data_IF_736030257260
#
_entry.id   IF_736030257260
#
_cell.length_a   1.000
_cell.length_b   1.000
_cell.length_c   1.000
_cell.angle_alpha   90.00
_cell.angle_beta   90.00
_cell.angle_gamma   90.00
#
_symmetry.space_group_name_H-M   'P 1'
#
loop_
_entity.id
_entity.type
_entity.pdbx_description
1 polymer ?
#
# COMPACT_ATOMS: atom_id res chain seq x y z
N UNK A 1 2.02 3.59 -4.34
CA UNK A 1 3.07 3.88 -3.56
C UNK A 1 3.33 5.20 -3.87
N UNK A 2 2.97 6.20 -2.66
CA UNK A 2 2.90 8.05 -3.09
C UNK A 2 4.12 7.69 -1.79
N UNK A 3 4.93 8.82 -2.38
CA UNK A 3 6.44 9.17 -1.54
C UNK A 3 6.14 11.22 -1.60
N UNK A 4 6.73 10.80 -0.21
CA UNK A 4 6.80 12.86 -0.35
C UNK A 4 8.19 12.87 0.51
N UNK A 5 8.65 14.19 0.62
CA UNK A 5 9.48 14.57 1.59
C UNK A 5 8.43 15.51 3.07
N UNK A 6 8.95 14.42 3.77
CA UNK A 6 8.54 14.59 5.18
C UNK A 6 9.11 15.75 6.16
N UNK A 7 8.78 16.24 7.71
CA UNK A 7 9.43 17.28 8.54
C UNK A 7 11.30 16.19 8.50
N UNK A 8 11.11 15.05 9.18
CA UNK A 8 12.46 14.38 9.08
C UNK A 8 12.89 13.09 8.18
N UNK A 9 12.87 13.64 6.79
CA UNK A 9 12.93 12.78 5.87
C UNK A 9 11.88 12.33 5.22
N UNK A 10 12.38 11.12 4.26
CA UNK A 10 10.57 10.57 3.48
C UNK A 10 9.86 9.94 3.84
N UNK A 11 8.95 9.75 3.68
CA UNK A 11 7.44 9.60 3.85
C UNK A 11 7.06 8.50 3.17
N UNK A 12 6.04 7.41 3.11
CA UNK A 12 5.08 6.57 2.26
C UNK A 12 4.02 6.73 2.73
N UNK A 13 2.90 7.05 1.93
CA UNK A 13 1.51 7.34 2.29
C UNK A 13 0.97 5.41 2.35
N UNK A 14 0.43 5.02 3.71
CA UNK A 14 -0.32 4.34 3.49
C UNK A 14 -2.15 4.21 4.29
N UNK A 15 -2.97 3.45 4.10
CA UNK A 15 -4.01 3.40 4.05
C UNK A 15 -4.47 2.35 4.78
N UNK A 16 -5.26 2.55 5.90
CA UNK A 16 -5.84 0.88 6.54
C UNK A 16 -7.17 1.10 6.12
N UNK A 17 -7.67 -0.31 4.99
CA UNK A 17 -9.05 -0.69 4.18
C UNK A 17 -9.67 -0.63 5.92
N UNK A 18 -11.42 0.13 5.22
CA UNK A 18 -12.54 -0.35 5.96
C UNK A 18 -12.62 -1.83 6.73
N UNK A 19 -13.45 -1.42 7.45
CA UNK A 19 -13.67 -3.42 8.09
C UNK A 19 -14.86 -3.81 7.21
N UNK A 20 -14.95 -4.41 6.11
CA UNK A 20 -16.43 -5.28 5.24
C UNK A 20 -16.14 -6.96 5.91
N UNK A 21 -17.21 -7.31 6.53
CA UNK A 21 -17.49 -8.45 6.59
C UNK A 21 -17.53 -9.57 5.41
N UNK A 22 -17.77 -8.87 3.98
CA UNK A 22 -17.13 -9.77 3.44
C UNK A 22 -15.93 -9.18 2.15
N UNK A 23 -14.82 -8.66 2.78
CA UNK A 23 -13.62 -8.26 2.04
C UNK A 23 -12.78 -9.01 3.05
N UNK A 24 -11.80 -10.09 2.58
CA UNK A 24 -10.74 -10.31 3.13
C UNK A 24 -9.30 -10.44 3.27
N UNK A 25 -9.66 -8.82 2.93
CA UNK A 25 -8.41 -7.65 2.85
C UNK A 25 -8.93 -6.73 4.38
N UNK A 26 -10.02 -6.60 4.66
CA UNK A 26 -10.72 -5.92 5.72
C UNK A 26 -9.72 -5.28 6.50
N UNK A 27 -9.44 -4.09 7.05
CA UNK A 27 -8.61 -3.44 8.19
C UNK A 27 -7.09 -4.09 8.09
N UNK A 28 -6.65 -4.38 6.67
CA UNK A 28 -4.90 -4.30 6.29
C UNK A 28 -4.37 -3.07 6.13
N UNK A 29 -3.22 -3.00 6.15
CA UNK A 29 -2.41 -1.67 5.65
C UNK A 29 -1.98 -2.25 4.19
N UNK A 30 -2.46 -0.99 3.21
CA UNK A 30 -2.40 -1.09 2.16
C UNK A 30 -1.63 0.10 1.38
N UNK A 31 -1.17 0.15 0.14
CA UNK A 31 -1.32 1.66 -0.87
C UNK A 31 -2.99 1.82 -1.59
N UNK A 32 -3.04 3.18 -1.74
CA UNK A 32 -4.36 3.50 -2.51
C UNK A 32 -4.28 2.53 -3.97
N UNK A 33 -5.53 2.23 -3.59
CA UNK A 33 -5.49 1.51 -5.51
C UNK A 33 -6.40 0.14 -5.25
N UNK A 34 -7.77 -0.46 -6.25
CA UNK A 34 -8.27 -1.12 -6.38
C UNK A 34 -8.37 -1.83 -7.78
N UNK A 35 -9.53 -2.14 -8.36
CA UNK A 35 -9.31 -3.09 -9.67
C UNK A 35 -9.61 -2.13 -11.06
N UNK A 36 -9.13 -2.70 -11.72
CA UNK A 36 -9.04 -1.73 -13.12
C UNK A 36 -10.54 -1.98 -13.66
N UNK A 37 -10.94 -0.80 -13.90
CA UNK A 37 -12.53 -0.47 -14.54
C UNK A 37 -12.56 -0.28 -15.99
N UNK A 38 -13.52 -0.41 -16.46
CA UNK A 38 -13.95 -0.87 -17.87
C UNK A 38 -13.12 0.14 -18.67
N UNK A 39 -13.52 1.52 -17.63
CA UNK A 39 -13.79 2.87 -18.00
C UNK A 39 -11.87 3.07 -17.83
N UNK A 40 -11.11 2.25 -17.45
CA UNK A 40 -9.91 2.90 -17.26
C UNK A 40 -9.01 2.12 -18.63
N UNK A 41 -8.40 3.12 -19.31
CA UNK A 41 -7.40 3.29 -20.54
C UNK A 41 -6.11 2.63 -20.28
N UNK A 42 -5.30 2.37 -18.66
CA UNK A 42 -4.39 1.66 -18.19
C UNK A 42 -4.73 1.73 -17.16
N UNK A 43 -3.90 0.74 -16.49
CA UNK A 43 -3.81 -0.09 -15.17
C UNK A 43 -3.06 1.66 -14.14
N UNK A 44 -2.38 2.24 -14.86
CA UNK A 44 -2.01 3.71 -14.30
C UNK A 44 -2.99 4.34 -13.88
N UNK A 45 -4.06 4.98 -14.69
CA UNK A 45 -5.26 5.41 -14.82
C UNK A 45 -5.94 5.44 -13.64
N UNK A 46 -6.38 3.62 -13.40
CA UNK A 46 -7.00 2.74 -12.08
C UNK A 46 -6.13 3.29 -11.40
N UNK A 47 -4.92 3.26 -10.72
CA UNK A 47 -4.12 3.40 -9.62
C UNK A 47 -4.42 5.39 -9.38
N UNK A 48 -4.63 6.35 -10.37
CA UNK A 48 -4.62 7.47 -9.92
C UNK A 48 -6.13 7.48 -9.93
N UNK A 49 -7.27 6.91 -10.41
CA UNK A 49 -8.41 7.27 -10.29
C UNK A 49 -8.86 6.64 -8.18
N UNK A 50 -8.61 5.20 -8.63
CA UNK A 50 -8.62 4.67 -6.83
C UNK A 50 -7.62 5.51 -6.01
N UNK A 51 -6.92 6.11 -6.39
CA UNK A 51 -6.81 7.01 -5.58
C UNK A 51 -7.09 8.50 -5.05
N UNK A 52 -7.68 8.76 -6.06
CA UNK A 52 -8.64 10.18 -5.90
C UNK A 52 -9.79 9.95 -4.83
N UNK A 53 -9.97 8.58 -5.68
CA UNK A 53 -11.57 8.14 -4.90
C UNK A 53 -11.01 7.76 -3.19
N UNK A 54 -9.97 6.99 -3.21
CA UNK A 54 -9.93 6.54 -1.53
C UNK A 54 -9.58 7.76 -0.27
N UNK A 55 -8.77 8.67 -1.26
CA UNK A 55 -7.99 10.17 -0.50
C UNK A 55 -7.87 11.30 -1.01
N UNK A 56 -8.67 11.41 -1.95
CA UNK A 56 -9.05 12.41 -2.78
C UNK A 56 -7.55 13.17 -3.00
N UNK A 57 -6.72 12.70 -3.50
CA UNK A 57 -5.40 13.16 -3.93
C UNK A 57 -5.37 12.99 -5.46
N UNK A 58 -5.49 14.11 -6.40
CA UNK A 58 -5.31 14.09 -7.48
C UNK A 58 -3.90 14.03 -8.15
N UNK A 59 -3.69 12.51 -8.33
CA UNK A 59 -2.11 12.47 -8.80
C UNK A 59 -1.58 13.18 -10.08
N UNK A 60 -2.54 13.26 -10.84
CA UNK A 60 -2.31 14.35 -12.38
C UNK A 60 -1.68 15.72 -11.83
N UNK A 61 -1.94 16.02 -10.77
CA UNK A 61 -1.97 17.75 -10.39
C UNK A 61 -0.72 17.76 -9.16
N UNK A 62 -1.03 17.39 -8.37
CA UNK A 62 0.00 17.33 -7.10
C UNK A 62 1.11 16.21 -7.03
N UNK A 63 1.19 15.23 -8.03
CA UNK A 63 2.26 13.92 -7.86
C UNK A 63 2.84 14.14 -9.74
N UNK A 64 4.11 13.48 -9.23
CA UNK A 64 5.09 13.30 -10.52
C UNK A 64 5.19 11.24 -10.30
N UNK A 65 4.08 11.38 -11.45
CA UNK A 65 4.99 9.38 -11.75
C UNK A 65 6.38 9.27 -12.01
N UNK A 66 7.31 8.53 -10.94
CA UNK A 66 8.44 8.24 -11.00
C UNK A 66 9.14 6.89 -11.51
N UNK A 67 8.21 5.71 -11.52
CA UNK A 67 8.32 4.90 -12.24
C UNK A 67 7.46 3.74 -11.67
N UNK A 68 7.45 1.98 -11.67
CA UNK A 68 7.17 1.30 -11.61
C UNK A 68 7.69 0.30 -10.97
N UNK A 69 7.07 -0.91 -10.01
CA UNK A 69 7.61 -1.76 -9.46
C UNK A 69 7.28 -3.62 -10.48
N UNK A 70 8.21 -4.24 -10.10
CA UNK A 70 7.97 -4.89 -10.56
C UNK A 70 6.29 -5.87 -10.03
N UNK A 71 5.83 -6.17 -11.08
CA UNK A 71 4.15 -6.85 -11.23
C UNK A 71 4.02 -8.33 -10.12
N UNK A 72 3.11 -8.38 -9.05
CA UNK A 72 3.16 -9.28 -7.98
C UNK A 72 2.04 -10.21 -7.97
N UNK A 73 2.21 -11.00 -8.47
CA UNK A 73 1.16 -12.54 -8.45
C UNK A 73 0.48 -12.44 -6.92
N UNK A 74 -0.88 -12.14 -6.74
CA UNK A 74 -1.44 -12.81 -5.42
C UNK A 74 -1.52 -13.88 -5.32
N UNK A 75 -1.25 -14.74 -4.04
CA UNK A 75 -1.17 -15.36 -3.22
C UNK A 75 -2.38 -15.45 -2.27
N UNK A 76 -3.49 -16.64 -2.13
CA UNK A 76 -4.14 -16.90 -1.22
C UNK A 76 -4.02 -18.34 -0.90
N UNK A 77 -3.88 -19.31 0.34
CA UNK A 77 -3.79 -20.04 0.69
C UNK A 77 -2.68 -20.76 0.28
N UNK A 78 -1.76 -20.43 -0.22
CA UNK A 78 -0.09 -21.19 -0.64
C UNK A 78 -0.41 -20.77 -2.43
N UNK A 79 -1.39 -20.40 -2.92
CA UNK A 79 -2.19 -20.61 -4.32
C UNK A 79 -1.47 -19.39 -4.93
N UNK A 80 -1.33 -19.63 -6.08
CA UNK A 80 -0.87 -18.52 -6.88
C UNK A 80 -2.60 -17.88 -7.38
N UNK A 81 -2.68 -17.09 -7.61
CA UNK A 81 -4.54 -16.88 -7.83
C UNK A 81 -4.27 -15.78 -9.23
N UNK A 82 -5.22 -16.05 -10.34
CA UNK A 82 -4.77 -14.87 -11.30
C UNK A 82 -4.92 -13.39 -11.43
N UNK A 83 -5.25 -12.95 -10.24
CA UNK A 83 -4.78 -11.48 -9.57
C UNK A 83 -3.31 -11.18 -9.53
N UNK A 84 -3.35 -10.04 -10.65
CA UNK A 84 -1.57 -9.54 -10.79
C UNK A 84 -1.90 -7.87 -10.38
N UNK A 85 -1.14 -7.55 -9.81
CA UNK A 85 -1.08 -6.20 -8.83
C UNK A 85 0.25 -5.45 -9.34
N UNK A 86 0.15 -4.22 -9.64
CA UNK A 86 1.34 -3.53 -10.69
C UNK A 86 1.21 -2.30 -9.57
N UNK A 87 2.27 -2.33 -9.15
CA UNK A 87 2.53 -1.23 -8.48
C UNK A 87 2.97 0.08 -8.79
N UNK A 88 2.60 1.20 -9.06
CA UNK A 88 3.26 2.72 -9.85
C UNK A 88 3.34 3.32 -8.59
N UNK A 89 4.90 4.15 -8.37
CA UNK A 89 5.49 5.27 -7.57
C UNK A 89 5.58 6.82 -8.08
N UNK A 90 4.78 7.45 -7.38
CA UNK A 90 4.42 8.57 -7.44
C UNK A 90 5.55 9.62 -6.38
N UNK A 91 5.75 10.83 -6.82
CA UNK A 91 6.29 12.00 -5.48
C UNK A 91 5.27 12.68 -6.12
N UNK A 92 4.80 12.97 -4.43
CA UNK A 92 3.92 14.25 -4.08
C UNK A 92 4.25 15.54 -3.96
N UNK A 93 4.17 16.32 -4.72
CA UNK A 93 4.83 17.52 -4.41
C UNK A 93 3.83 18.45 -3.71
N UNK A 94 2.91 18.36 -3.56
CA UNK A 94 1.81 19.38 -2.85
C UNK A 94 1.01 18.89 -1.80
N UNK A 95 0.55 19.31 -0.81
CA UNK A 95 0.15 18.82 0.39
C UNK A 95 -1.49 19.63 0.46
N UNK A 96 -2.00 18.92 -0.53
CA UNK A 96 -3.79 19.03 -0.29
C UNK A 96 -3.82 18.56 0.89
N UNK A 97 -5.21 18.88 1.57
CA UNK A 97 -5.89 18.08 2.19
C UNK A 97 -6.34 16.58 2.40
N UNK A 98 -6.08 15.60 2.98
CA UNK A 98 -6.02 14.10 2.49
C UNK A 98 -8.16 13.99 2.79
N UNK A 99 -8.59 13.77 2.10
CA UNK A 99 -9.44 13.11 1.98
C UNK A 99 -10.42 11.72 1.61
N UNK A 100 -10.70 11.58 2.97
CA UNK A 100 -10.82 10.26 2.97
C UNK A 100 -12.20 9.52 2.44
N UNK A 101 -12.71 8.80 1.67
CA UNK A 101 -13.88 7.35 1.53
C UNK A 101 -14.01 6.95 2.82
N UNK A 102 -14.35 7.33 3.81
CA UNK A 102 -15.18 6.49 5.02
C UNK A 102 -15.04 5.06 4.97
N UNK A 103 -16.43 5.04 3.66
CA UNK A 103 -16.72 3.47 3.08
C UNK A 103 -15.46 2.24 2.77
N UNK A 104 -14.59 3.20 2.44
CA UNK A 104 -13.01 1.86 1.82
C UNK A 104 -12.17 2.15 3.04
N UNK A 105 -11.86 3.01 3.39
CA UNK A 105 -10.75 3.91 3.83
C UNK A 105 -11.10 4.13 5.47
N UNK A 106 -10.79 3.31 6.55
CA UNK A 106 -10.76 3.58 8.15
C UNK A 106 -9.90 4.83 8.54
N UNK A 107 -8.59 4.73 7.55
CA UNK A 107 -7.48 5.87 8.43
C UNK A 107 -6.43 5.69 7.03
N UNK A 108 -5.65 7.05 6.99
CA UNK A 108 -4.66 7.57 6.42
C UNK A 108 -3.79 8.21 6.81
N UNK A 109 -2.56 8.06 6.60
CA UNK A 109 -1.23 7.95 7.02
C UNK A 109 0.17 8.25 6.42
N UNK A 110 0.86 9.30 6.47
CA UNK A 110 2.14 9.39 6.26
C UNK A 110 3.05 8.81 7.09
N UNK A 111 4.02 8.30 6.52
CA UNK A 111 5.17 7.24 7.75
C UNK A 111 6.34 6.78 7.18
N UNK A 112 6.82 7.40 8.28
CA UNK A 112 8.61 7.62 7.96
C UNK A 112 9.14 6.15 7.30
N UNK A 113 9.38 6.71 6.13
CA UNK A 113 10.46 5.59 5.43
C UNK A 113 11.31 4.72 5.64
N UNK A 114 12.33 5.52 6.70
CA UNK A 114 13.70 5.06 6.81
C UNK A 114 13.44 4.10 8.23
N UNK A 115 12.65 4.15 9.08
CA UNK A 115 12.45 3.02 9.93
C UNK A 115 12.44 1.37 9.21
N UNK A 116 11.45 1.73 8.23
CA UNK A 116 10.74 0.22 7.46
C UNK A 116 12.22 -0.24 6.65
N UNK A 117 12.87 0.90 6.20
CA UNK A 117 14.04 0.52 4.84
C UNK A 117 15.28 0.02 5.79
N UNK A 118 15.65 0.61 7.28
CA UNK A 118 17.14 -0.21 8.06
C UNK A 118 16.82 -1.25 9.02
N UNK A 119 15.36 -1.78 8.78
CA UNK A 119 14.38 -2.98 9.74
C UNK A 119 14.28 -2.74 10.77
N UNK A 120 14.09 -1.28 11.24
CA UNK A 120 14.11 -1.02 12.78
C UNK A 120 12.12 -1.35 12.96
N UNK A 121 11.51 -1.16 12.42
CA UNK A 121 10.36 -1.40 12.16
C UNK A 121 9.94 -3.24 11.69
N UNK A 122 10.98 -3.89 11.43
CA UNK A 122 10.70 -5.44 11.37
C UNK A 122 10.36 -6.16 12.51
N UNK A 123 8.79 -6.64 12.09
CA UNK A 123 8.10 -7.67 13.16
C UNK A 123 7.55 -8.20 11.89
N UNK A 124 6.56 -9.49 12.71
CA UNK A 124 5.76 -10.78 12.15
C UNK A 124 4.35 -10.36 12.73
N UNK A 125 3.83 -11.03 11.81
CA UNK A 125 2.46 -11.52 11.84
C UNK A 125 1.84 -12.64 12.44
N UNK A 126 1.29 -12.90 13.60
CA UNK A 126 1.65 -14.46 13.67
C UNK A 126 -0.15 -14.68 13.10
N UNK A 127 -0.01 -15.57 12.64
CA UNK A 127 -1.50 -16.38 11.27
C UNK A 127 -1.42 -18.01 12.06
N UNK A 128 -2.73 -17.95 12.45
CA UNK A 128 -3.40 -19.24 12.62
C UNK A 128 -3.65 -20.00 11.64
N UNK A 129 -3.02 -21.40 11.13
CA UNK A 129 -3.18 -22.02 10.33
C UNK A 129 -3.32 -23.43 10.49
N UNK A 130 -4.39 -24.60 10.30
CA UNK A 130 -4.50 -25.89 10.40
C UNK A 130 -4.05 -26.41 12.41
N UNK A 131 -4.05 -25.53 13.08
CA UNK A 131 -3.81 -25.49 14.40
C UNK A 131 -2.22 -25.37 14.44
N UNK A 132 -1.81 -24.58 13.54
CA UNK A 132 0.00 -24.02 13.69
C UNK A 132 -0.22 -22.77 13.64
N UNK A 133 1.10 -22.19 14.58
CA UNK A 133 0.74 -20.40 13.99
C UNK A 133 2.18 -20.51 13.46
N UNK A 134 1.91 -20.11 12.15
CA UNK A 134 3.11 -19.80 11.26
C UNK A 134 3.23 -17.48 11.46
N UNK A 135 4.33 -17.40 11.25
CA UNK A 135 4.45 -15.75 11.99
C UNK A 135 5.18 -15.77 10.24
N UNK A 136 4.35 -14.69 9.61
CA UNK A 136 4.70 -13.90 8.51
C UNK A 136 5.42 -13.01 8.27
N UNK A 137 6.39 -12.05 7.66
CA UNK A 137 7.38 -10.58 8.11
C UNK A 137 6.17 -9.51 7.99
N UNK A 138 6.71 -9.25 8.44
CA UNK A 138 5.50 -7.52 8.63
C UNK A 138 6.90 -6.12 9.24
N UNK A 139 6.07 -5.30 8.70
CA UNK A 139 6.31 -4.20 9.45
C UNK A 139 5.40 -2.99 10.66
N UNK A 140 5.93 -3.02 11.54
CA UNK A 140 5.00 -2.73 12.37
C UNK A 140 5.05 -0.67 12.29
N UNK A 141 4.06 -0.03 12.15
CA UNK A 141 3.62 0.87 12.06
C UNK A 141 2.94 1.43 12.70
N UNK A 142 3.48 2.23 14.00
CA UNK A 142 2.88 2.76 15.45
C UNK A 142 1.87 1.67 16.03
N UNK A 143 1.73 0.30 15.38
CA UNK A 143 0.49 -0.84 16.00
C UNK A 143 0.04 -1.51 15.18
N UNK A 144 0.21 -0.52 13.57
CA UNK A 144 -0.50 -1.25 12.45
C UNK A 144 0.79 -2.06 11.40
N UNK A 145 0.09 -3.33 11.33
CA UNK A 145 1.13 -4.48 10.64
C UNK A 145 1.12 -3.86 8.86
N UNK A 146 1.95 -3.83 8.36
CA UNK A 146 2.46 -3.88 7.51
C UNK A 146 3.13 -5.27 6.63
N UNK A 147 2.26 -6.18 6.32
CA UNK A 147 1.98 -7.10 6.08
C UNK A 147 1.97 -7.82 4.52
N UNK A 148 2.30 -9.22 3.88
CA UNK A 148 1.70 -9.14 2.51
C UNK A 148 2.31 -9.02 1.77
N UNK A 149 1.20 -8.52 0.76
CA UNK A 149 1.49 -8.01 -0.88
C UNK A 149 2.28 -6.38 -0.16
N UNK A 150 1.49 -5.87 0.43
CA UNK A 150 2.10 -4.29 0.53
C UNK A 150 3.34 -4.33 1.15
N UNK A 151 3.72 -5.08 2.21
CA UNK A 151 5.28 -5.75 2.63
C UNK A 151 6.08 -6.48 1.84
N UNK A 152 6.04 -6.53 0.65
CA UNK A 152 6.82 -7.34 -0.75
C UNK A 152 6.54 -6.31 -1.70
N UNK A 153 5.71 -5.07 -1.35
CA UNK A 153 6.08 -4.07 -2.40
C UNK A 153 6.69 -2.95 -1.94
N UNK A 154 6.80 -2.75 -0.35
CA UNK A 154 7.91 -2.26 -0.19
C UNK A 154 9.41 -2.42 0.11
N UNK A 155 9.65 -4.33 0.25
CA UNK A 155 10.96 -4.69 0.07
C UNK A 155 11.49 -4.80 -1.37
N UNK A 156 10.38 -4.92 -2.46
CA UNK A 156 10.78 -4.56 -3.77
C UNK A 156 11.59 -3.25 -3.73
N UNK A 157 10.74 -2.45 -3.43
CA UNK A 157 11.27 -0.98 -3.39
C UNK A 157 12.76 -0.59 -2.89
N UNK A 158 12.75 -1.33 -1.54
CA UNK A 158 14.01 -1.37 -0.94
C UNK A 158 15.20 -1.42 -1.72
N UNK A 159 14.92 -2.85 -2.37
CA UNK A 159 15.91 -3.25 -3.16
C UNK A 159 16.57 -2.71 -3.96
N UNK A 160 15.87 -1.91 -4.71
CA UNK A 160 16.04 -0.81 -5.74
C UNK A 160 16.80 0.49 -5.50
N UNK A 161 16.63 0.81 -3.97
CA UNK A 161 17.71 1.92 -3.37
C UNK A 161 18.71 1.58 -2.82
N UNK A 162 18.91 0.35 -3.15
CA UNK A 162 20.48 -0.68 -2.82
C UNK A 162 20.42 -0.66 -1.01
#
# INVERSE_FOLDING_TARGET
MLLREGAVGPEVFLIRRAEHPRDPWSGHMAFPGGRQDAGDATLLDTAMRETLEEVGLNLSHEAEHIGQLDDLQAIARGKPQETVIRPFVFEVHRESPIEVDETEVAEALWTPLMPLYRGEADTVRPYQWQGSQIDFPAYDVGGRLVWGLTYQMLRSFFRILG
#
